data_IF_178290024225
#
_entry.id   IF_178290024225
#
_cell.length_a   1.000
_cell.length_b   1.000
_cell.length_c   1.000
_cell.angle_alpha   90.00
_cell.angle_beta   90.00
_cell.angle_gamma   90.00
#
_symmetry.space_group_name_H-M   'P 1'
#
loop_
_entity.id
_entity.type
_entity.pdbx_description
1 polymer ?
#
# COMPACT_ATOMS: atom_id res chain seq x y z
N UNK A 1 -12.67 -7.04 8.57
CA UNK A 1 -11.15 -7.22 8.62
C UNK A 1 -10.49 -6.75 9.54
N UNK A 2 -9.21 -6.52 9.88
CA UNK A 2 -8.38 -6.31 11.24
C UNK A 2 -7.55 -4.94 10.38
N UNK A 3 -6.99 -4.26 11.24
CA UNK A 3 -6.29 -3.44 10.83
C UNK A 3 -4.64 -4.05 11.03
N UNK A 4 -3.68 -3.82 10.06
CA UNK A 4 -2.39 -4.52 10.31
C UNK A 4 -1.61 -4.37 11.38
N UNK A 5 -1.45 -2.69 11.87
CA UNK A 5 -0.90 -2.85 12.82
C UNK A 5 -1.16 -3.31 14.39
N UNK A 6 -2.66 -3.61 14.16
CA UNK A 6 -3.09 -5.12 15.49
C UNK A 6 -2.54 -6.18 15.18
N UNK A 7 -2.33 -6.98 13.71
CA UNK A 7 -1.82 -7.76 13.44
C UNK A 7 -0.39 -7.95 14.26
N UNK A 8 0.72 -7.08 13.35
CA UNK A 8 1.63 -6.74 14.18
C UNK A 8 2.31 -6.71 15.92
N UNK A 9 1.16 -6.30 16.40
CA UNK A 9 1.16 -5.75 17.42
C UNK A 9 1.10 -7.20 18.39
N UNK A 10 -0.37 -7.96 17.49
CA UNK A 10 -0.26 -9.07 17.92
C UNK A 10 0.87 -10.08 18.29
N UNK A 11 1.40 -10.20 16.94
CA UNK A 11 2.55 -11.11 16.30
C UNK A 11 4.08 -10.94 16.99
N UNK A 12 4.34 -9.75 17.28
CA UNK A 12 5.51 -9.13 18.06
C UNK A 12 5.55 -9.98 19.84
N UNK A 13 4.04 -9.50 20.30
CA UNK A 13 3.69 -9.83 21.31
C UNK A 13 3.76 -11.74 21.51
N UNK A 14 3.60 -12.52 20.70
CA UNK A 14 3.50 -13.65 20.48
C UNK A 14 4.88 -13.97 19.91
N UNK A 15 5.93 -13.77 19.78
CA UNK A 15 7.12 -13.70 19.45
C UNK A 15 7.31 -14.52 17.98
N UNK A 16 6.48 -13.61 17.10
CA UNK A 16 6.00 -14.81 15.78
C UNK A 16 6.43 -13.71 14.63
N UNK A 17 7.15 -13.60 13.49
CA UNK A 17 7.07 -13.28 12.37
C UNK A 17 5.50 -12.94 11.97
N UNK A 18 5.36 -11.84 11.15
CA UNK A 18 3.62 -11.79 10.38
C UNK A 18 4.47 -11.94 8.96
N UNK A 19 3.16 -12.71 7.77
CA UNK A 19 3.68 -13.44 7.36
C UNK A 19 2.54 -12.68 6.06
N UNK A 20 3.43 -11.87 5.05
CA UNK A 20 2.23 -11.33 3.95
C UNK A 20 2.81 -11.81 2.76
N UNK A 21 2.21 -11.63 1.80
CA UNK A 21 2.11 -11.58 0.34
C UNK A 21 1.49 -10.44 -0.53
N UNK A 22 2.21 -9.64 -1.54
CA UNK A 22 2.00 -8.67 -2.44
C UNK A 22 1.84 -9.38 -4.09
N UNK A 23 0.41 -8.79 -4.12
CA UNK A 23 -0.13 -9.08 -5.63
C UNK A 23 -0.13 -7.83 -6.48
N UNK A 24 0.01 -8.05 -8.13
CA UNK A 24 -0.26 -7.39 -8.98
C UNK A 24 -1.71 -7.29 -9.73
N UNK A 25 -2.35 -6.48 -10.09
CA UNK A 25 -3.04 -6.46 -10.77
C UNK A 25 -3.43 -7.29 -12.35
N UNK A 26 -4.52 -8.11 -12.76
CA UNK A 26 -4.18 -9.09 -13.41
C UNK A 26 -3.99 -8.44 -14.50
N UNK A 27 -3.56 -9.04 -15.67
CA UNK A 27 -3.60 -8.15 -17.09
C UNK A 27 -4.20 -8.76 -18.12
N UNK A 28 -4.72 -10.31 -17.56
CA UNK A 28 -6.14 -11.11 -18.63
C UNK A 28 -7.13 -11.55 -17.58
N UNK A 29 -8.04 -12.01 -18.47
CA UNK A 29 -9.07 -12.48 -17.71
C UNK A 29 -8.76 -13.97 -17.18
N UNK A 30 -7.78 -14.40 -17.65
CA UNK A 30 -6.78 -15.85 -17.61
C UNK A 30 -6.67 -16.26 -16.57
N UNK A 31 -5.66 -14.98 -16.23
CA UNK A 31 -4.33 -14.52 -15.38
C UNK A 31 -5.50 -14.46 -13.65
N UNK A 32 -6.64 -13.51 -14.31
CA UNK A 32 -7.42 -13.22 -12.94
C UNK A 32 -7.85 -14.56 -12.48
N UNK A 33 -8.86 -15.85 -13.40
CA UNK A 33 -9.27 -16.85 -12.88
C UNK A 33 -8.13 -17.78 -12.58
N UNK A 34 -7.02 -18.29 -13.03
CA UNK A 34 -5.70 -18.62 -12.50
C UNK A 34 -5.65 -18.41 -11.13
N UNK A 35 -5.81 -17.66 -10.86
CA UNK A 35 -4.87 -16.73 -9.27
C UNK A 35 -6.01 -16.72 -8.54
N UNK A 36 -7.78 -16.65 -8.46
CA UNK A 36 -8.29 -17.06 -7.28
C UNK A 36 -8.96 -18.45 -7.39
N UNK A 37 -8.64 -19.08 -8.71
CA UNK A 37 -8.96 -20.58 -8.64
C UNK A 37 -7.88 -21.64 -8.00
N UNK A 38 -6.30 -21.31 -8.46
CA UNK A 38 -5.33 -22.02 -7.86
C UNK A 38 -4.37 -21.48 -6.77
N UNK A 39 -3.70 -20.28 -7.17
CA UNK A 39 -2.44 -19.49 -7.21
C UNK A 39 -2.66 -19.06 -5.54
N UNK A 40 -3.98 -18.28 -5.67
CA UNK A 40 -4.56 -17.90 -4.18
C UNK A 40 -5.01 -18.92 -2.94
N UNK A 41 -5.24 -20.03 -3.57
CA UNK A 41 -6.11 -21.10 -2.32
C UNK A 41 -4.78 -22.29 -2.03
N UNK A 42 -3.49 -21.94 -2.94
CA UNK A 42 -2.33 -22.65 -2.72
C UNK A 42 -1.26 -21.87 -1.24
N UNK A 43 -1.37 -20.33 -1.63
CA UNK A 43 -0.77 -19.44 -0.79
C UNK A 43 -1.54 -19.42 0.35
N UNK A 44 -2.69 -19.74 0.73
CA UNK A 44 -3.35 -19.64 1.63
C UNK A 44 -2.69 -20.87 2.39
N UNK A 45 -2.48 -21.82 2.14
CA UNK A 45 -1.97 -23.04 2.74
C UNK A 45 -0.38 -22.43 3.77
N UNK A 46 -0.48 -21.70 3.41
CA UNK A 46 1.28 -20.70 3.99
C UNK A 46 0.61 -20.32 5.47
N UNK A 47 -0.84 -19.92 5.95
CA UNK A 47 -0.81 -19.39 6.79
C UNK A 47 -0.86 -17.53 6.46
N UNK A 48 -0.96 -16.76 5.45
CA UNK A 48 -0.28 -15.41 5.70
C UNK A 48 -1.78 -14.83 6.56
N UNK A 49 -0.94 -13.50 7.35
CA UNK A 49 -1.40 -12.89 8.24
C UNK A 49 -2.30 -11.80 7.31
N UNK A 50 -2.01 -11.36 6.33
CA UNK A 50 -2.28 -10.47 5.37
C UNK A 50 -1.95 -10.47 3.64
N UNK A 51 -1.94 -10.02 2.97
CA UNK A 51 -1.71 -9.66 1.53
C UNK A 51 -2.02 -8.39 1.28
N UNK A 52 -1.48 -7.89 0.35
CA UNK A 52 -1.54 -6.21 -0.23
C UNK A 52 -1.53 -6.52 -1.96
N UNK A 53 -2.07 -5.15 -2.65
CA UNK A 53 -1.93 -5.89 -4.03
C UNK A 53 -1.97 -4.28 -4.27
N UNK A 54 -1.20 -3.79 -5.06
CA UNK A 54 0.01 -3.12 -5.76
C UNK A 54 -1.09 -2.05 -6.97
N UNK A 55 -0.50 -0.85 -6.70
CA UNK A 55 -1.61 0.35 -7.82
C UNK A 55 -0.46 0.65 -8.77
N UNK A 56 -1.01 0.63 -9.93
CA UNK A 56 -0.17 0.55 -11.34
C UNK A 56 0.68 1.77 -11.41
N UNK A 57 1.11 1.93 -12.40
CA UNK A 57 1.99 3.55 -12.66
C UNK A 57 1.01 4.33 -13.23
N UNK A 58 0.64 5.58 -12.70
CA UNK A 58 -0.08 6.81 -12.98
C UNK A 58 -1.46 6.12 -12.57
N UNK A 59 -1.85 5.64 -11.82
CA UNK A 59 -3.22 5.60 -11.28
C UNK A 59 -4.07 4.59 -12.32
N UNK A 60 -3.61 4.14 -12.81
CA UNK A 60 -4.19 3.17 -14.23
C UNK A 60 -4.65 2.01 -13.79
N UNK A 61 -4.85 1.20 -12.46
CA UNK A 61 -5.69 0.27 -12.13
C UNK A 61 -5.97 0.56 -10.99
N UNK A 62 -6.45 1.70 -10.56
CA UNK A 62 -7.41 1.90 -9.41
C UNK A 62 -8.51 1.16 -8.90
N UNK A 63 -9.39 0.97 -9.97
CA UNK A 63 -10.63 0.27 -9.70
C UNK A 63 -10.23 -1.25 -9.70
N UNK A 64 -9.68 -1.78 -10.37
CA UNK A 64 -9.18 -3.08 -9.96
C UNK A 64 -8.30 -3.77 -8.99
N UNK A 65 -7.45 -2.77 -8.54
CA UNK A 65 -6.82 -3.09 -6.90
C UNK A 65 -8.15 -3.13 -6.26
N UNK A 66 -8.57 -1.69 -6.09
CA UNK A 66 -9.59 -2.08 -5.44
C UNK A 66 -10.83 -3.31 -5.38
N UNK A 67 -11.10 -3.84 -6.24
CA UNK A 67 -12.01 -5.23 -6.47
C UNK A 67 -11.04 -6.14 -6.23
N UNK A 68 -9.83 -6.17 -6.72
CA UNK A 68 -8.92 -7.53 -6.23
C UNK A 68 -9.00 -7.58 -4.62
N UNK A 69 -8.27 -6.25 -4.10
CA UNK A 69 -8.60 -6.60 -2.62
C UNK A 69 -10.55 -6.62 -2.03
N UNK A 70 -10.81 -6.10 -2.37
CA UNK A 70 -12.17 -6.70 -1.85
C UNK A 70 -12.77 -8.49 -1.84
N UNK A 71 -12.57 -8.67 -2.94
CA UNK A 71 -12.51 -10.48 -3.65
C UNK A 71 -11.63 -10.89 -2.68
N UNK A 72 -10.57 -10.92 -2.51
CA UNK A 72 -9.58 -11.59 -0.96
C UNK A 72 -10.35 -11.54 0.13
N UNK A 73 -10.71 -10.12 0.71
CA UNK A 73 -11.25 -10.50 1.24
C UNK A 73 -12.31 -11.00 1.97
N UNK A 74 -13.67 -10.87 1.12
CA UNK A 74 -14.61 -11.81 1.10
C UNK A 74 -14.44 -12.95 0.63
N UNK A 75 -13.84 -13.41 -0.38
CA UNK A 75 -13.94 -14.92 -0.64
C UNK A 75 -12.77 -16.21 -0.03
N UNK A 76 -11.74 -14.99 1.00
CA UNK A 76 -11.04 -16.01 1.75
C UNK A 76 -10.82 -15.45 2.73
N UNK A 77 -11.32 -14.40 3.24
CA UNK A 77 -11.27 -13.47 4.54
C UNK A 77 -9.66 -12.97 5.49
N UNK A 78 -8.78 -13.22 3.95
CA UNK A 78 -7.82 -12.66 4.76
C UNK A 78 -7.86 -11.14 4.49
N UNK A 79 -7.17 -10.38 5.49
CA UNK A 79 -7.06 -8.86 5.79
C UNK A 79 -6.16 -8.52 4.74
N UNK A 80 -6.45 -7.50 3.80
CA UNK A 80 -6.33 -7.11 2.48
C UNK A 80 -5.47 -5.32 3.16
N UNK A 81 -4.49 -5.12 2.11
CA UNK A 81 -4.25 -3.52 2.16
C UNK A 81 -4.40 -3.23 0.72
N UNK A 82 -4.28 -2.37 0.33
CA UNK A 82 -4.64 -1.39 -1.11
C UNK A 82 -3.66 0.11 -1.29
N UNK A 83 -2.69 -0.72 -2.34
CA UNK A 83 -1.76 0.33 -2.56
C UNK A 83 -2.62 1.20 -3.09
N UNK A 84 -2.24 2.80 -2.16
CA UNK A 84 -2.63 4.02 -2.90
C UNK A 84 -1.26 5.01 -3.49
N UNK A 85 -1.91 5.80 -4.25
CA UNK A 85 -0.70 6.45 -4.88
C UNK A 85 -1.14 8.17 -5.08
N UNK A 86 -0.85 9.36 -5.00
CA UNK A 86 -1.11 10.77 -5.00
C UNK A 86 -0.69 10.95 -6.35
N UNK A 87 0.24 10.44 -7.34
CA UNK A 87 0.78 10.70 -8.35
C UNK A 87 -0.52 11.11 -9.47
N UNK A 88 -0.90 12.03 -10.37
CA UNK A 88 -2.27 12.11 -10.85
C UNK A 88 -3.57 12.07 -10.55
N UNK A 89 -3.72 12.40 -9.07
CA UNK A 89 -4.96 12.66 -8.43
C UNK A 89 -4.89 14.11 -7.91
N UNK A 90 -6.07 14.73 -7.70
CA UNK A 90 -6.17 15.73 -6.91
C UNK A 90 -6.82 14.86 -5.02
N UNK A 91 -6.60 16.13 -4.16
CA UNK A 91 -7.20 15.46 -2.90
C UNK A 91 -8.43 15.43 -3.13
N UNK A 92 -9.84 15.86 -4.02
CA UNK A 92 -10.92 15.51 -4.36
C UNK A 92 -10.96 13.70 -4.82
N UNK A 93 -10.29 13.70 -5.60
CA UNK A 93 -10.25 12.48 -6.44
C UNK A 93 -9.76 11.55 -4.98
N UNK A 94 -8.84 11.17 -4.38
CA UNK A 94 -8.52 10.88 -3.39
C UNK A 94 -9.24 10.48 -2.41
N UNK A 95 -9.76 11.37 -2.11
CA UNK A 95 -11.29 11.21 -1.16
C UNK A 95 -12.32 10.56 -1.71
N UNK A 96 -12.54 10.78 -2.59
CA UNK A 96 -13.22 9.81 -3.64
C UNK A 96 -12.88 7.96 -3.85
N UNK A 97 -11.88 7.75 -3.70
CA UNK A 97 -11.46 6.67 -4.01
C UNK A 97 -11.30 6.05 -2.56
N UNK A 98 -10.88 7.10 -1.41
CA UNK A 98 -11.01 6.52 0.37
C UNK A 98 -12.60 5.84 0.54
N UNK A 99 -13.16 6.76 -0.37
CA UNK A 99 -14.78 5.97 0.18
C UNK A 99 -15.20 5.24 -0.08
N UNK A 100 -14.81 5.04 -1.73
CA UNK A 100 -15.02 4.06 -2.29
C UNK A 100 -14.15 2.31 -2.17
N UNK A 101 -13.32 3.17 -0.86
CA UNK A 101 -12.75 2.16 -0.55
C UNK A 101 -13.28 1.61 0.95
N UNK A 102 -13.59 2.74 1.75
CA UNK A 102 -14.06 2.22 2.77
C UNK A 102 -15.88 1.38 2.69
N UNK A 103 -16.43 1.73 1.73
CA UNK A 103 -17.62 1.25 1.16
C UNK A 103 -17.58 -0.47 0.94
N UNK A 104 -16.58 -0.34 0.22
CA UNK A 104 -15.76 -2.21 0.18
C UNK A 104 -15.28 -2.69 0.99
N UNK A 105 -15.11 -2.04 2.04
CA UNK A 105 -15.01 -2.77 3.63
C UNK A 105 -12.92 -2.89 3.54
N UNK A 106 -12.94 -1.97 2.84
CA UNK A 106 -11.09 -1.39 2.75
C UNK A 106 -10.63 -0.78 3.83
N UNK A 107 -9.56 -1.61 4.69
CA UNK A 107 -9.47 -0.63 5.76
C UNK A 107 -7.61 0.00 5.79
N UNK A 108 -7.09 -0.77 5.18
CA UNK A 108 -5.89 -0.69 5.06
C UNK A 108 -5.33 -0.11 3.83
N UNK A 109 -4.59 0.88 3.95
CA UNK A 109 -3.98 1.28 3.08
C UNK A 109 -2.57 1.84 3.02
N UNK A 110 -1.56 1.27 2.03
CA UNK A 110 -0.27 1.64 1.77
C UNK A 110 -0.28 3.10 1.05
N UNK A 111 0.26 3.77 1.54
CA UNK A 111 0.00 5.36 1.21
C UNK A 111 1.75 5.62 0.73
N UNK A 112 1.88 6.12 -0.66
CA UNK A 112 2.53 6.31 -2.00
C UNK A 112 2.81 7.44 -2.73
N UNK A 113 3.81 7.99 -2.85
CA UNK A 113 3.74 9.29 -4.04
C UNK A 113 3.48 8.55 -5.37
N UNK A 114 3.94 7.77 -5.61
CA UNK A 114 3.75 6.54 -6.82
C UNK A 114 4.58 7.76 -8.00
N UNK A 115 5.39 6.76 -8.62
CA UNK A 115 6.08 7.14 -9.68
C UNK A 115 5.33 7.39 -11.30
N UNK A 116 5.72 8.22 -11.74
CA UNK A 116 5.63 8.34 -13.54
C UNK A 116 5.66 7.77 -14.26
N UNK A 117 4.54 7.81 -15.16
CA UNK A 117 4.47 6.70 -16.38
C UNK A 117 6.30 6.64 -16.81
N UNK A 118 6.55 5.47 -17.72
CA UNK A 118 7.79 5.52 -18.12
C UNK A 118 8.21 6.60 -19.37
N UNK A 119 8.85 7.17 -18.93
CA UNK A 119 9.55 8.58 -20.01
C UNK A 119 8.68 9.85 -19.68
N UNK A 120 8.27 9.73 -18.34
CA UNK A 120 8.00 10.82 -17.94
C UNK A 120 8.32 11.27 -16.47
N UNK A 121 8.70 13.13 -16.55
CA UNK A 121 9.41 13.46 -15.23
C UNK A 121 8.00 13.55 -14.41
N UNK A 122 8.22 13.53 -13.35
CA UNK A 122 7.10 13.08 -11.98
C UNK A 122 6.55 14.87 -11.34
N UNK A 123 5.93 15.07 -11.96
CA UNK A 123 4.86 16.46 -11.63
C UNK A 123 3.84 16.85 -10.42
N UNK A 124 3.74 17.55 -9.67
CA UNK A 124 2.71 17.88 -8.93
C UNK A 124 1.73 17.73 -9.57
N UNK A 125 0.01 17.43 -9.90
CA UNK A 125 -1.11 17.37 -9.93
C UNK A 125 -1.30 18.48 -9.53
N UNK A 126 -2.25 19.64 -10.01
CA UNK A 126 -2.77 20.70 -9.46
C UNK A 126 -3.79 20.63 -7.89
N UNK A 127 -3.35 20.93 -6.95
CA UNK A 127 -4.65 20.72 -6.40
C UNK A 127 -4.56 19.30 -5.53
N UNK A 128 -3.75 18.71 -5.86
CA UNK A 128 -3.10 17.42 -5.48
C UNK A 128 -1.93 16.91 -4.52
N UNK A 129 -1.45 16.00 -4.07
CA UNK A 129 -0.43 16.16 -2.97
C UNK A 129 0.78 15.88 -3.62
N UNK A 130 2.17 16.23 -3.17
CA UNK A 130 3.49 16.21 -3.51
C UNK A 130 4.21 14.94 -3.37
N UNK A 131 3.93 14.74 -1.66
CA UNK A 131 4.84 13.74 -1.06
C UNK A 131 3.33 12.64 -0.30
N UNK A 132 4.17 11.64 -0.30
CA UNK A 132 3.44 10.59 0.50
C UNK A 132 3.08 10.74 1.55
N UNK A 133 3.76 11.59 2.17
CA UNK A 133 3.57 12.17 4.10
C UNK A 133 2.44 13.40 3.95
N UNK A 134 1.76 14.01 3.26
CA UNK A 134 0.38 14.84 3.03
C UNK A 134 -0.75 13.44 2.51
N UNK A 135 -0.32 12.47 1.93
CA UNK A 135 -1.57 11.70 2.05
C UNK A 135 -1.68 10.18 3.42
N UNK A 136 -0.34 10.08 4.31
CA UNK A 136 -0.45 9.89 5.25
C UNK A 136 -1.08 11.11 5.75
N UNK A 137 -0.97 11.90 6.68
CA UNK A 137 -1.63 13.08 7.03
C UNK A 137 -3.06 12.99 6.60
N UNK A 138 -3.55 12.86 5.46
CA UNK A 138 -4.88 13.23 4.93
C UNK A 138 -5.72 12.17 5.80
N UNK A 139 -4.98 10.94 5.16
CA UNK A 139 -5.83 9.80 5.47
C UNK A 139 -5.82 9.73 7.01
N UNK A 140 -4.75 10.07 8.04
CA UNK A 140 -5.15 10.36 9.40
C UNK A 140 -6.20 10.96 9.71
N UNK A 141 -6.23 12.11 9.25
CA UNK A 141 -7.49 13.20 9.94
C UNK A 141 -8.61 12.88 9.52
N UNK A 142 -8.95 12.18 8.05
CA UNK A 142 -10.02 11.01 7.92
C UNK A 142 -10.72 10.11 8.88
N UNK A 143 -9.39 9.35 9.31
CA UNK A 143 -9.84 8.33 9.74
C UNK A 143 -10.33 7.14 9.28
N UNK A 144 -10.67 5.93 10.34
CA UNK A 144 -11.29 4.61 10.04
C UNK A 144 -10.23 4.05 8.96
N UNK A 145 -8.81 4.05 8.69
CA UNK A 145 -7.86 3.31 8.01
C UNK A 145 -6.64 3.09 8.78
N UNK A 146 -5.86 2.03 8.42
CA UNK A 146 -4.60 1.69 8.84
C UNK A 146 -3.97 1.98 7.63
N UNK A 147 -2.58 2.72 8.12
CA UNK A 147 -1.87 3.41 7.23
C UNK A 147 -0.55 2.97 7.43
N UNK A 148 -0.25 2.30 5.96
CA UNK A 148 1.01 2.06 5.82
C UNK A 148 2.00 2.93 4.73
N UNK A 149 3.36 2.86 5.32
CA UNK A 149 4.23 4.12 4.81
C UNK A 149 5.20 3.17 4.28
N UNK A 150 5.80 3.52 2.81
CA UNK A 150 7.13 3.08 2.10
C UNK A 150 8.64 3.60 3.05
N UNK A 151 9.18 2.45 2.85
CA UNK A 151 10.83 2.70 3.51
C UNK A 151 11.89 1.95 2.88
N UNK A 152 12.90 2.82 2.48
CA UNK A 152 13.73 2.43 1.75
C UNK A 152 15.55 2.44 2.31
N UNK A 153 15.42 1.11 3.52
CA UNK A 153 16.54 0.91 4.04
C UNK A 153 17.30 1.07 3.43
N UNK A 154 17.90 1.00 2.46
CA UNK A 154 19.42 1.39 1.39
C UNK A 154 19.21 3.03 0.54
N UNK A 155 18.24 3.45 1.04
CA UNK A 155 18.26 5.27 0.94
C UNK A 155 17.22 4.69 -1.00
N UNK A 156 16.22 5.68 -1.06
CA UNK A 156 15.30 6.18 -2.19
C UNK A 156 16.26 6.31 -3.11
N UNK A 157 16.39 5.65 -4.63
CA UNK A 157 17.07 5.56 -5.94
C UNK A 157 17.07 7.53 -6.12
N UNK A 158 15.95 7.86 -5.85
CA UNK A 158 15.49 9.23 -6.35
C UNK A 158 16.00 10.16 -5.37
N UNK A 159 16.12 10.11 -3.96
CA UNK A 159 16.69 10.82 -3.40
C UNK A 159 18.35 11.52 -3.54
N UNK A 160 18.44 12.74 -4.37
CA UNK A 160 19.58 13.26 -4.77
C UNK A 160 20.61 13.48 -3.24
N UNK A 161 19.88 13.81 -2.65
CA UNK A 161 20.34 14.36 -0.52
C UNK A 161 20.89 13.19 -0.16
N UNK A 162 21.18 12.08 -0.71
CA UNK A 162 21.51 10.66 0.10
C UNK A 162 19.96 9.81 0.94
N UNK A 163 20.90 8.83 1.52
CA UNK A 163 20.35 7.74 2.50
C UNK A 163 19.65 8.22 3.76
N UNK A 164 20.27 8.77 4.56
CA UNK A 164 20.06 9.77 5.48
C UNK A 164 19.05 10.76 5.43
N UNK A 165 19.21 11.35 4.24
CA UNK A 165 18.02 12.60 4.06
C UNK A 165 16.70 11.39 3.62
N UNK A 166 16.76 10.28 3.17
CA UNK A 166 15.42 9.91 2.86
C UNK A 166 15.01 9.17 4.30
N UNK A 167 15.88 9.02 5.09
CA UNK A 167 15.60 8.16 6.72
C UNK A 167 14.98 9.46 7.06
N UNK A 168 15.75 10.50 7.20
CA UNK A 168 14.60 11.90 7.66
C UNK A 168 12.93 11.89 6.90
N UNK A 169 12.85 11.91 5.67
CA UNK A 169 11.79 12.08 5.31
C UNK A 169 10.75 10.32 5.36
N UNK A 170 11.78 9.58 6.06
CA UNK A 170 10.37 8.17 6.57
C UNK A 170 9.93 8.45 7.87
N UNK A 171 11.00 9.42 8.78
CA UNK A 171 10.43 10.04 9.90
C UNK A 171 9.43 10.52 10.15
N UNK A 172 9.22 11.73 8.77
CA UNK A 172 8.31 12.51 8.40
C UNK A 172 6.75 11.84 8.52
N UNK A 173 6.76 11.00 7.38
CA UNK A 173 5.79 10.26 7.12
C UNK A 173 5.32 9.11 8.73
N UNK A 174 6.14 8.96 9.28
CA UNK A 174 6.18 8.56 10.73
C UNK A 174 5.08 8.99 11.80
N UNK A 175 5.55 10.47 11.63
CA UNK A 175 5.45 11.57 12.54
C UNK A 175 3.52 12.33 12.00
N UNK A 176 3.29 12.38 10.54
CA UNK A 176 2.02 12.19 10.00
C UNK A 176 1.24 11.07 10.43
N UNK A 177 1.45 10.04 10.73
CA UNK A 177 0.87 9.39 11.33
C UNK A 177 0.38 8.18 11.04
N UNK A 178 1.79 7.27 10.26
CA UNK A 178 1.90 6.02 9.64
C UNK A 178 1.64 5.26 10.66
N UNK A 179 1.23 4.28 10.79
CA UNK A 179 0.94 3.01 11.60
C UNK A 179 1.88 2.38 11.45
N UNK A 180 2.40 2.36 10.28
CA UNK A 180 3.46 1.10 10.26
C UNK A 180 4.15 1.37 9.07
N UNK A 181 5.92 0.32 9.08
CA UNK A 181 6.35 0.77 7.76
C UNK A 181 6.65 -0.78 6.95
N UNK A 182 6.59 -0.48 5.19
CA UNK A 182 6.74 -1.61 4.60
C UNK A 182 7.41 -1.19 3.40
N UNK A 183 9.16 -2.02 3.95
CA UNK A 183 10.18 -1.82 3.43
C UNK A 183 10.41 -2.13 1.70
N UNK A 184 11.04 -1.42 1.20
CA UNK A 184 11.51 -1.64 -0.04
C UNK A 184 12.14 -3.45 0.31
N UNK A 185 12.34 -4.36 -0.83
CA UNK A 185 13.65 -5.66 -0.22
C UNK A 185 14.50 -4.58 -0.80
N UNK A 186 15.66 -5.73 0.55
CA UNK A 186 16.78 -4.59 0.47
C UNK A 186 17.73 -6.44 1.01
N UNK A 187 18.98 -6.16 1.01
CA UNK A 187 19.83 -7.46 1.14
C UNK A 187 21.00 -6.97 2.22
N UNK A 188 21.41 -5.65 2.87
CA UNK A 188 22.41 -5.17 3.32
C UNK A 188 21.68 -4.83 4.79
N UNK A 189 21.98 -5.66 5.78
CA UNK A 189 21.22 -5.19 7.33
C UNK A 189 22.65 -4.85 8.30
N UNK A 190 23.54 -4.12 7.77
CA UNK A 190 24.40 -3.20 8.30
C UNK A 190 23.86 -1.96 8.44
#
# INVERSE_FOLDING_TARGET
MRFIRDIHAGKEAAGKPTISFEFFPFKTPEGEETFFGKTLPALMTAGPDYASVTYGAGGSTREKTLEIVERIQNDFGLTTMAHLTCIRHTRAEIGGILDEAANRGIQNILALRGDPPSGEEWAQTEGGFEFASELVEFLRERGGFGIGAAGFPEGHIDCAEGRETDWLHLVGKINCGADFVKTQMFFDNA
#
